data_IF_143810155335
#
_entry.id   IF_143810155335
#
_cell.length_a   1.000
_cell.length_b   1.000
_cell.length_c   1.000
_cell.angle_alpha   90.00
_cell.angle_beta   90.00
_cell.angle_gamma   90.00
#
_symmetry.space_group_name_H-M   'P 1'
#
loop_
_entity.id
_entity.type
_entity.pdbx_description
1 polymer ?
#
# COMPACT_ATOMS: atom_id res chain seq x y z
N UNK A 1 -34.92 27.34 72.49
CA UNK A 1 -35.91 26.88 71.49
C UNK A 1 -35.92 26.74 70.22
N UNK A 2 -36.99 25.93 69.63
CA UNK A 2 -37.54 25.76 68.36
C UNK A 2 -38.29 27.16 67.80
N UNK A 3 -38.11 27.68 66.86
CA UNK A 3 -38.82 28.04 66.47
C UNK A 3 -39.47 28.16 65.47
N UNK A 4 -40.70 27.87 65.27
CA UNK A 4 -42.11 27.80 64.10
C UNK A 4 -42.94 28.77 63.61
N UNK A 5 -42.56 28.83 62.40
CA UNK A 5 -43.05 30.03 60.98
C UNK A 5 -44.20 28.69 60.79
N UNK A 6 -45.62 30.02 60.74
CA UNK A 6 -46.62 29.24 59.80
C UNK A 6 -46.68 30.36 58.91
N UNK A 7 -45.82 30.89 58.41
CA UNK A 7 -46.24 32.02 57.32
C UNK A 7 -44.51 32.16 56.60
N UNK A 8 -44.55 32.73 56.01
CA UNK A 8 -43.56 33.75 54.87
C UNK A 8 -42.28 34.38 55.67
N UNK A 9 -40.99 33.93 55.91
CA UNK A 9 -40.15 34.96 56.42
C UNK A 9 -39.30 35.62 54.99
N UNK A 10 -39.86 36.80 55.45
CA UNK A 10 -39.29 37.59 54.34
C UNK A 10 -37.90 38.10 55.32
N UNK A 11 -36.89 38.38 54.42
CA UNK A 11 -36.28 38.78 55.05
C UNK A 11 -34.68 39.25 53.80
N UNK A 12 -33.45 40.66 54.27
CA UNK A 12 -32.69 40.61 53.21
C UNK A 12 -31.96 39.35 53.08
N UNK A 13 -31.67 38.56 54.69
CA UNK A 13 -30.14 37.98 54.67
C UNK A 13 -31.17 36.79 55.55
N UNK A 14 -30.55 35.81 55.48
CA UNK A 14 -31.07 34.85 56.48
C UNK A 14 -29.36 33.84 56.46
N UNK A 15 -28.98 34.11 57.99
CA UNK A 15 -27.59 33.37 57.65
C UNK A 15 -27.80 32.11 58.75
N UNK A 16 -27.56 31.07 58.37
CA UNK A 16 -27.78 29.65 59.35
C UNK A 16 -26.20 29.14 59.37
N UNK A 17 -25.90 28.67 60.44
CA UNK A 17 -24.19 28.21 60.53
C UNK A 17 -24.88 26.89 61.35
N UNK A 18 -25.68 26.24 60.86
CA UNK A 18 -26.03 24.58 61.03
C UNK A 18 -26.50 24.27 59.63
N UNK A 19 -26.90 22.84 59.88
CA UNK A 19 -27.94 22.04 58.73
C UNK A 19 -29.09 23.04 58.22
N UNK A 20 -29.67 22.98 56.81
CA UNK A 20 -30.65 23.12 56.61
C UNK A 20 -31.39 22.24 56.05
N UNK A 21 -32.34 21.33 56.54
CA UNK A 21 -33.42 20.48 56.03
C UNK A 21 -34.42 21.04 55.14
N UNK A 22 -34.72 20.37 54.12
CA UNK A 22 -35.74 20.94 53.17
C UNK A 22 -36.77 20.10 52.88
N UNK A 23 -37.94 19.38 53.54
CA UNK A 23 -38.70 18.32 52.75
C UNK A 23 -39.38 18.94 51.63
N UNK A 24 -39.34 19.83 50.98
CA UNK A 24 -39.90 20.27 49.47
C UNK A 24 -38.74 20.81 48.70
N UNK A 25 -39.49 21.46 47.74
CA UNK A 25 -38.96 22.35 46.89
C UNK A 25 -38.02 23.77 46.90
N UNK A 26 -37.10 23.37 46.87
CA UNK A 26 -36.10 24.59 47.11
C UNK A 26 -35.81 25.52 45.69
N UNK A 27 -36.36 26.77 45.30
CA UNK A 27 -36.34 27.57 44.58
C UNK A 27 -35.14 29.05 44.58
N UNK A 28 -33.89 29.11 44.46
CA UNK A 28 -32.69 29.57 44.30
C UNK A 28 -32.47 29.81 42.85
N UNK A 29 -32.46 31.72 42.70
CA UNK A 29 -31.65 32.12 41.60
C UNK A 29 -30.59 31.93 41.10
N UNK A 30 -29.90 32.30 42.44
CA UNK A 30 -28.46 32.03 42.12
C UNK A 30 -27.73 30.74 43.45
N UNK A 31 -27.19 29.99 42.74
CA UNK A 31 -26.27 29.31 43.99
C UNK A 31 -24.72 29.11 44.00
N UNK A 32 -24.52 29.52 45.01
CA UNK A 32 -22.77 29.08 44.85
C UNK A 32 -22.28 28.54 46.25
N UNK A 33 -21.73 27.66 45.99
CA UNK A 33 -21.58 26.00 46.66
C UNK A 33 -19.57 25.88 46.77
N UNK A 34 -18.92 26.49 47.99
CA UNK A 34 -17.99 26.44 48.06
C UNK A 34 -17.41 24.83 48.35
N UNK A 35 -18.15 24.05 48.74
CA UNK A 35 -18.03 22.81 49.02
C UNK A 35 -18.57 21.57 48.02
N UNK A 36 -18.05 20.60 48.44
CA UNK A 36 -18.83 19.32 47.50
C UNK A 36 -20.35 19.49 47.78
N UNK A 37 -20.78 19.16 46.41
CA UNK A 37 -22.61 18.27 46.39
C UNK A 37 -22.17 17.09 46.13
N UNK A 38 -23.05 16.71 47.08
CA UNK A 38 -23.57 15.51 46.85
C UNK A 38 -25.29 15.03 46.43
N UNK A 39 -25.42 14.28 44.96
CA UNK A 39 -26.90 13.85 45.04
C UNK A 39 -27.20 12.86 44.94
N UNK A 40 -27.89 12.45 45.55
CA UNK A 40 -28.34 10.53 45.72
C UNK A 40 -29.11 9.90 44.66
N UNK A 41 -29.14 10.63 43.44
CA UNK A 41 -30.08 10.24 42.81
C UNK A 41 -29.91 10.89 41.06
N UNK A 42 -30.36 12.39 40.62
CA UNK A 42 -30.38 12.84 39.33
C UNK A 42 -30.22 14.19 39.62
N UNK A 43 -29.02 14.95 38.58
CA UNK A 43 -29.19 16.18 38.40
C UNK A 43 -29.33 16.41 36.88
N UNK A 44 -30.40 16.93 37.02
CA UNK A 44 -31.10 17.42 35.68
C UNK A 44 -30.78 19.22 35.64
N UNK A 45 -30.12 18.96 34.26
CA UNK A 45 -29.74 20.69 33.57
C UNK A 45 -30.78 20.85 32.72
N UNK A 46 -30.82 21.67 32.74
CA UNK A 46 -31.57 22.09 31.46
C UNK A 46 -31.31 23.25 30.35
N UNK A 47 -30.08 23.75 30.55
CA UNK A 47 -28.86 24.83 30.56
C UNK A 47 -27.75 23.88 30.08
N UNK A 48 -26.93 24.71 29.67
CA UNK A 48 -25.24 24.21 29.63
C UNK A 48 -24.70 24.26 30.52
N UNK A 49 -24.35 22.75 30.63
CA UNK A 49 -22.76 22.61 31.96
C UNK A 49 -21.55 23.41 31.68
N UNK A 50 -21.05 23.87 32.09
CA UNK A 50 -19.32 24.30 32.16
C UNK A 50 -18.98 23.35 33.41
N UNK A 51 -17.96 22.59 32.79
CA UNK A 51 -16.64 22.23 34.11
C UNK A 51 -15.23 22.45 33.64
N UNK A 52 -14.71 23.07 34.61
CA UNK A 52 -13.41 24.24 34.78
C UNK A 52 -12.44 23.00 34.89
N UNK A 53 -12.70 21.74 34.94
CA UNK A 53 -11.76 20.19 35.31
C UNK A 53 -11.75 19.22 34.50
N UNK A 54 -12.16 18.58 35.37
CA UNK A 54 -12.73 17.74 34.59
C UNK A 54 -14.10 17.00 35.12
N UNK A 55 -14.28 15.78 33.91
CA UNK A 55 -15.61 15.20 34.59
C UNK A 55 -14.63 13.35 34.51
N UNK A 56 -15.02 13.33 36.21
CA UNK A 56 -14.43 12.42 36.69
C UNK A 56 -15.51 10.92 36.59
N UNK A 57 -15.09 9.76 35.46
CA UNK A 57 -16.31 8.60 35.74
C UNK A 57 -15.73 7.45 36.03
N UNK A 58 -16.39 6.13 37.14
CA UNK A 58 -15.34 5.17 37.31
C UNK A 58 -15.96 4.39 36.21
N UNK A 59 -15.09 3.26 36.54
CA UNK A 59 -15.38 1.89 35.33
C UNK A 59 -16.54 1.44 34.60
N UNK A 60 -17.46 1.07 33.75
CA UNK A 60 -18.27 1.19 33.75
C UNK A 60 -19.29 1.70 33.55
N UNK A 61 -19.14 3.22 33.74
CA UNK A 61 -19.76 4.65 33.70
C UNK A 61 -19.78 5.14 32.19
N UNK A 62 -20.93 5.21 31.86
CA UNK A 62 -21.12 5.48 30.36
C UNK A 62 -21.78 6.95 29.95
N UNK A 63 -21.15 7.44 29.27
CA UNK A 63 -21.82 8.88 28.42
C UNK A 63 -22.47 8.46 27.01
N UNK A 64 -23.93 9.04 27.84
CA UNK A 64 -24.57 8.66 26.45
C UNK A 64 -25.42 9.60 25.63
N UNK A 65 -24.88 10.01 24.10
CA UNK A 65 -25.69 10.67 23.57
C UNK A 65 -26.70 10.28 22.30
N UNK A 66 -27.78 10.90 22.17
CA UNK A 66 -28.49 10.93 21.54
C UNK A 66 -29.84 10.58 22.43
N UNK A 67 -31.49 9.92 21.80
CA UNK A 67 -32.49 9.68 22.64
C UNK A 67 -32.79 7.83 23.24
N UNK A 68 -31.44 7.24 22.39
CA UNK A 68 -31.72 6.05 22.47
C UNK A 68 -30.48 5.85 22.90
N UNK A 69 -29.10 6.52 23.53
CA UNK A 69 -28.12 5.84 23.65
C UNK A 69 -27.27 5.69 22.30
N UNK A 70 -27.64 6.17 21.36
CA UNK A 70 -27.07 6.12 20.05
C UNK A 70 -25.56 6.18 19.83
N UNK A 71 -24.66 7.11 20.30
CA UNK A 71 -23.32 6.81 20.70
C UNK A 71 -23.08 7.01 22.12
N UNK A 72 -22.02 6.09 22.48
CA UNK A 72 -21.42 5.74 24.11
C UNK A 72 -19.90 5.78 24.22
N UNK A 73 -19.38 7.05 25.08
CA UNK A 73 -18.27 6.76 25.61
C UNK A 73 -17.85 5.78 27.00
N UNK A 74 -17.31 5.17 27.10
CA UNK A 74 -17.18 4.34 28.33
C UNK A 74 -15.55 3.34 28.34
N UNK A 75 -15.35 3.32 29.64
CA UNK A 75 -13.84 2.33 30.04
C UNK A 75 -14.99 1.23 30.78
N UNK A 76 -14.45 -0.10 30.10
CA UNK A 76 -14.66 -0.99 31.46
C UNK A 76 -13.71 -1.63 32.26
N UNK A 77 -12.80 -1.03 32.63
CA UNK A 77 -11.34 -1.31 33.62
C UNK A 77 -10.43 -2.21 32.42
N UNK A 78 -10.28 -2.12 31.22
CA UNK A 78 -9.65 -2.95 30.52
C UNK A 78 -9.22 -1.83 29.50
N UNK A 79 -10.72 -1.52 28.49
CA UNK A 79 -10.65 -1.15 27.09
C UNK A 79 -11.80 -0.34 27.45
N UNK A 80 -11.14 0.86 26.32
CA UNK A 80 -11.91 2.23 25.75
C UNK A 80 -12.75 1.86 24.68
N UNK A 81 -14.07 2.57 24.69
CA UNK A 81 -14.97 2.36 23.78
C UNK A 81 -15.53 3.86 23.11
N UNK A 82 -15.94 4.20 22.31
CA UNK A 82 -16.67 5.10 21.09
C UNK A 82 -17.16 3.96 20.23
N UNK A 83 -18.34 3.74 20.66
CA UNK A 83 -19.93 2.54 20.20
C UNK A 83 -20.68 3.76 19.56
N UNK A 84 -21.16 3.73 18.26
CA UNK A 84 -21.80 4.26 17.45
C UNK A 84 -23.11 2.85 17.12
N UNK A 85 -24.55 3.43 17.92
CA UNK A 85 -25.60 1.99 17.83
C UNK A 85 -26.44 2.58 16.96
N UNK A 86 -26.36 3.80 16.23
CA UNK A 86 -27.60 4.92 15.88
C UNK A 86 -27.70 3.88 14.49
N UNK A 87 -28.73 5.17 13.75
CA UNK A 87 -28.54 4.75 11.84
C UNK A 87 -27.98 5.02 11.29
N UNK A 88 -26.75 6.22 11.40
CA UNK A 88 -26.02 6.92 10.93
C UNK A 88 -24.80 6.33 10.86
N UNK A 89 -23.55 7.53 10.80
CA UNK A 89 -22.17 6.72 10.71
C UNK A 89 -21.55 7.44 11.52
N UNK A 90 -20.61 7.03 12.38
CA UNK A 90 -19.46 7.81 13.42
C UNK A 90 -18.98 8.73 12.56
N UNK A 91 -18.93 9.80 12.53
CA UNK A 91 -18.14 10.45 11.61
C UNK A 91 -16.70 11.57 12.34
N UNK A 92 -15.76 11.16 11.74
CA UNK A 92 -14.84 11.69 13.07
C UNK A 92 -13.89 12.70 11.50
N UNK A 93 -14.04 13.94 11.94
CA UNK A 93 -13.67 14.84 11.41
C UNK A 93 -12.32 16.03 11.84
N UNK A 94 -11.24 16.50 11.29
CA UNK A 94 -9.99 17.29 11.60
C UNK A 94 -9.27 17.52 10.27
N UNK A 95 -8.67 18.49 10.69
CA UNK A 95 -7.62 18.56 9.56
C UNK A 95 -6.44 17.97 9.66
N UNK A 96 -6.30 16.51 10.13
CA UNK A 96 -5.37 15.79 10.11
C UNK A 96 -6.36 14.63 11.18
N UNK A 97 -6.19 13.16 10.74
CA UNK A 97 -6.44 12.18 11.74
C UNK A 97 -5.65 11.02 12.21
N UNK A 98 -4.99 11.04 13.49
CA UNK A 98 -3.60 10.43 13.58
C UNK A 98 -3.85 9.36 14.35
N UNK A 99 -3.54 7.86 14.45
CA UNK A 99 -3.56 6.72 15.64
C UNK A 99 -2.36 6.72 15.71
N UNK A 100 -1.94 7.20 17.00
CA UNK A 100 -0.63 6.84 17.92
C UNK A 100 -0.83 5.54 19.00
N UNK A 101 0.63 5.24 18.90
CA UNK A 101 1.02 4.65 20.05
C UNK A 101 1.51 4.90 21.28
N UNK A 102 0.40 4.86 22.54
CA UNK A 102 0.37 5.52 23.85
C UNK A 102 1.45 5.56 24.54
N UNK A 103 1.90 6.73 25.33
CA UNK A 103 3.04 6.97 25.99
C UNK A 103 4.56 7.33 25.18
N UNK A 104 4.36 7.19 23.17
CA UNK A 104 5.45 7.69 22.59
C UNK A 104 4.62 8.19 21.33
N UNK A 105 5.82 9.33 20.66
CA UNK A 105 5.24 10.04 19.71
C UNK A 105 5.63 8.61 18.26
N UNK A 106 5.31 7.64 18.32
CA UNK A 106 4.71 6.58 17.39
C UNK A 106 3.57 6.58 16.68
N UNK A 107 3.13 7.00 15.32
CA UNK A 107 2.76 6.98 14.43
C UNK A 107 2.35 5.60 13.89
N UNK A 108 0.77 5.54 13.97
CA UNK A 108 0.79 4.14 13.18
C UNK A 108 -0.10 4.45 11.96
N UNK A 109 -1.26 4.91 11.98
CA UNK A 109 -2.30 5.45 10.95
C UNK A 109 -2.10 7.12 10.82
N UNK A 110 -1.98 7.94 9.54
CA UNK A 110 -2.45 9.37 9.22
C UNK A 110 -3.35 9.14 7.84
N UNK A 111 -4.04 9.83 8.25
CA UNK A 111 -4.97 10.47 7.24
C UNK A 111 -5.28 12.07 6.97
N UNK A 112 -4.54 12.65 5.90
CA UNK A 112 -4.12 14.09 5.66
C UNK A 112 -5.11 14.51 4.63
N UNK A 113 -5.98 15.41 4.76
CA UNK A 113 -6.89 15.78 3.65
C UNK A 113 -6.57 16.26 2.32
N UNK A 114 -6.74 16.15 1.19
CA UNK A 114 -5.88 16.44 0.44
C UNK A 114 -4.45 15.67 -0.15
N UNK A 115 -4.56 14.79 0.25
CA UNK A 115 -2.77 14.01 0.56
C UNK A 115 -3.08 12.27 0.90
N UNK A 116 -2.15 11.75 1.35
CA UNK A 116 -2.11 10.40 1.54
C UNK A 116 -2.90 9.71 3.05
N UNK A 117 -3.52 8.72 2.58
CA UNK A 117 -4.05 7.82 3.60
C UNK A 117 -2.55 6.86 3.89
N UNK A 118 -2.09 6.71 5.10
CA UNK A 118 -0.54 6.40 5.27
C UNK A 118 -0.57 5.32 6.72
N UNK A 119 -0.37 4.13 6.33
CA UNK A 119 -0.24 3.53 7.42
C UNK A 119 1.38 2.73 7.63
N UNK A 120 1.51 2.68 8.79
CA UNK A 120 2.59 3.14 9.30
C UNK A 120 3.12 1.63 10.39
N UNK A 121 4.69 1.43 10.16
CA UNK A 121 5.14 0.52 11.20
C UNK A 121 6.77 0.57 11.69
N UNK A 122 6.99 0.77 13.07
CA UNK A 122 7.37 1.55 13.87
C UNK A 122 8.26 3.39 13.21
N UNK A 123 7.08 3.65 12.95
CA UNK A 123 7.65 5.22 12.20
C UNK A 123 7.71 5.06 10.36
N UNK A 124 7.76 4.04 9.96
CA UNK A 124 8.50 3.70 8.55
C UNK A 124 6.72 4.07 7.95
N UNK A 125 6.58 4.82 7.12
CA UNK A 125 5.54 4.49 5.63
C UNK A 125 5.63 3.07 5.26
N UNK A 126 4.34 2.25 5.50
CA UNK A 126 4.01 1.38 4.77
C UNK A 126 3.53 0.88 3.28
N UNK A 127 2.32 1.33 3.58
CA UNK A 127 1.24 1.85 2.47
C UNK A 127 1.05 3.02 2.88
N UNK A 128 0.58 3.60 1.48
CA UNK A 128 0.28 4.94 1.03
C UNK A 128 -0.88 5.38 -0.07
N UNK A 129 -1.71 5.99 -0.34
CA UNK A 129 -2.74 6.20 -1.06
C UNK A 129 -1.84 7.87 -1.91
N UNK A 130 -1.78 7.62 -3.04
CA UNK A 130 -1.81 8.44 -4.40
C UNK A 130 -2.47 9.06 -5.47
N UNK A 131 -2.42 10.01 -5.90
CA UNK A 131 -3.72 9.91 -7.09
C UNK A 131 -3.76 9.31 -7.82
N UNK A 132 -2.92 8.13 -8.27
CA UNK A 132 -2.86 7.07 -9.38
C UNK A 132 -3.30 6.13 -8.61
N UNK A 133 -3.28 5.58 -7.72
CA UNK A 133 -3.16 4.07 -6.60
C UNK A 133 -2.54 4.32 -5.57
N UNK A 134 -1.70 3.35 -5.26
CA UNK A 134 -1.03 3.21 -3.69
C UNK A 134 0.15 2.58 -4.02
N UNK A 135 1.01 3.49 -2.93
CA UNK A 135 2.39 3.01 -2.89
C UNK A 135 2.61 1.92 -1.51
N UNK A 136 3.07 1.00 -1.97
CA UNK A 136 3.57 0.02 -1.12
C UNK A 136 5.16 -0.05 -0.77
N UNK A 137 5.96 -0.01 0.42
CA UNK A 137 6.90 0.45 0.91
C UNK A 137 7.66 -0.72 1.46
N UNK A 138 8.48 -1.81 0.76
CA UNK A 138 8.68 -3.03 1.30
C UNK A 138 7.83 -3.87 0.01
N UNK A 139 8.34 -5.28 0.04
CA UNK A 139 7.34 -6.50 -0.47
C UNK A 139 5.78 -6.59 -0.13
N UNK A 140 4.86 -6.65 -0.98
CA UNK A 140 3.47 -7.52 -1.03
C UNK A 140 3.62 -8.93 -0.94
N UNK A 141 3.39 -9.27 0.78
CA UNK A 141 3.17 -10.91 0.61
C UNK A 141 1.94 -11.68 -0.02
N UNK A 142 2.00 -12.43 -0.78
CA UNK A 142 0.68 -13.15 -1.20
C UNK A 142 1.24 -14.72 -0.79
N UNK A 143 -0.30 -14.94 -0.18
CA UNK A 143 -0.02 -16.67 0.48
C UNK A 143 0.56 -17.09 1.17
N UNK A 144 1.38 -16.08 2.07
CA UNK A 144 2.39 -16.29 3.46
C UNK A 144 3.33 -15.23 3.54
N UNK A 145 3.83 -15.45 4.78
CA UNK A 145 4.57 -14.30 5.31
C UNK A 145 6.53 -14.76 5.02
N UNK A 146 6.62 -15.87 4.30
CA UNK A 146 7.86 -16.19 3.82
C UNK A 146 8.45 -15.87 2.65
N UNK A 147 9.66 -15.47 2.40
CA UNK A 147 10.78 -14.54 1.08
C UNK A 147 9.99 -15.64 0.06
N UNK A 148 9.70 -16.81 -0.14
CA UNK A 148 9.06 -16.85 -1.44
C UNK A 148 7.72 -16.73 -1.94
N UNK A 149 6.82 -15.72 -0.99
CA UNK A 149 6.17 -15.54 -1.36
C UNK A 149 5.89 -13.86 -1.40
N UNK A 150 7.54 -13.11 -1.01
CA UNK A 150 7.00 -11.65 -1.37
C UNK A 150 7.32 -10.92 -2.46
N UNK A 151 6.18 -10.81 -3.14
CA UNK A 151 6.06 -9.89 -4.45
C UNK A 151 6.82 -8.39 -4.06
N UNK A 152 7.92 -8.47 -4.47
CA UNK A 152 8.73 -7.29 -4.09
C UNK A 152 9.76 -6.70 -5.51
N UNK A 153 9.63 -7.33 -6.74
CA UNK A 153 10.38 -6.99 -7.77
C UNK A 153 9.29 -7.18 -9.06
N UNK A 154 8.42 -6.13 -9.60
CA UNK A 154 8.00 -6.13 -10.82
C UNK A 154 8.38 -4.91 -11.60
N UNK A 155 9.01 -5.14 -12.84
CA UNK A 155 9.28 -4.53 -13.62
C UNK A 155 8.81 -4.32 -14.89
N UNK A 156 8.64 -3.59 -16.03
CA UNK A 156 8.33 -3.40 -17.22
C UNK A 156 9.16 -2.29 -17.76
N UNK A 157 9.63 -2.46 -19.05
CA UNK A 157 9.91 -1.82 -19.30
C UNK A 157 10.39 -1.92 -21.78
N UNK A 158 11.22 -1.34 -21.59
CA UNK A 158 12.14 -1.64 -23.19
C UNK A 158 13.38 -1.76 -23.08
N UNK A 159 13.53 -2.44 -24.45
CA UNK A 159 15.43 -2.50 -24.83
C UNK A 159 15.39 -2.43 -26.23
N UNK A 160 16.68 -2.57 -26.37
CA UNK A 160 17.55 -2.29 -27.74
C UNK A 160 18.28 -3.62 -28.16
N UNK A 161 17.51 -4.45 -28.90
CA UNK A 161 18.22 -5.60 -29.82
C UNK A 161 19.47 -4.65 -30.56
N UNK A 162 20.57 -5.71 -30.45
CA UNK A 162 21.28 -5.74 -31.57
C UNK A 162 22.20 -6.59 -31.70
N UNK A 163 22.36 -6.84 -33.46
CA UNK A 163 23.18 -7.76 -33.45
C UNK A 163 24.59 -7.61 -33.84
N UNK A 164 25.19 -6.05 -33.33
CA UNK A 164 26.46 -5.92 -33.40
C UNK A 164 26.89 -5.48 -34.82
N UNK A 165 28.51 -5.05 -34.86
CA UNK A 165 28.59 -4.35 -35.96
C UNK A 165 28.10 -3.28 -36.04
N UNK A 166 28.05 -3.24 -37.35
CA UNK A 166 28.01 -1.78 -37.68
C UNK A 166 26.32 -1.91 -38.73
N UNK A 167 26.11 -2.36 -38.07
CA UNK A 167 24.35 -3.49 -38.68
C UNK A 167 23.34 -2.05 -38.26
N UNK A 168 22.47 -1.29 -39.40
CA UNK A 168 21.32 -0.52 -38.98
C UNK A 168 20.24 -1.21 -39.31
N UNK A 169 19.51 -0.68 -38.81
CA UNK A 169 17.87 -1.09 -38.51
C UNK A 169 16.84 -0.09 -38.91
N UNK A 170 15.82 -0.78 -39.35
CA UNK A 170 14.44 0.09 -40.62
C UNK A 170 13.36 -0.18 -39.05
N UNK A 171 13.39 -1.24 -37.97
CA UNK A 171 12.63 -1.61 -36.67
C UNK A 171 13.55 -2.13 -35.62
N UNK A 172 13.95 -1.66 -34.77
CA UNK A 172 14.41 -2.01 -33.44
C UNK A 172 13.68 -2.12 -32.20
N UNK A 173 12.81 -2.71 -31.77
CA UNK A 173 12.40 -2.56 -30.33
C UNK A 173 12.24 -3.89 -30.28
N UNK A 174 12.23 -3.59 -28.65
CA UNK A 174 11.48 -4.73 -27.42
C UNK A 174 11.37 -4.40 -26.51
N UNK A 175 10.84 -5.05 -26.07
CA UNK A 175 9.24 -5.12 -24.53
C UNK A 175 9.64 -6.36 -23.27
N UNK A 176 9.90 -5.68 -22.14
CA UNK A 176 10.06 -6.66 -21.33
C UNK A 176 9.00 -6.79 -20.30
N UNK A 177 8.23 -7.81 -19.33
CA UNK A 177 7.68 -7.83 -17.92
C UNK A 177 8.91 -8.67 -17.27
N UNK A 178 8.92 -8.17 -16.11
CA UNK A 178 10.02 -8.98 -14.95
C UNK A 178 8.87 -8.93 -14.08
N UNK A 179 9.13 -10.34 -13.40
CA UNK A 179 8.15 -10.47 -12.16
C UNK A 179 9.34 -11.64 -11.00
N UNK A 180 9.94 -10.94 -9.98
CA UNK A 180 10.53 -11.66 -9.03
C UNK A 180 11.76 -12.17 -10.41
N UNK A 181 12.33 -12.89 -10.56
CA UNK A 181 13.90 -13.48 -11.32
C UNK A 181 12.99 -14.31 -12.65
N UNK A 182 11.88 -14.00 -12.76
CA UNK A 182 11.51 -14.50 -14.05
C UNK A 182 10.68 -13.04 -15.08
N UNK A 183 11.79 -13.23 -16.08
CA UNK A 183 11.83 -11.75 -17.67
C UNK A 183 10.91 -12.47 -18.58
N UNK A 184 10.10 -12.19 -19.54
CA UNK A 184 9.27 -12.79 -20.44
C UNK A 184 10.40 -11.51 -21.66
N UNK A 185 10.43 -11.41 -22.59
CA UNK A 185 10.95 -10.70 -23.42
C UNK A 185 10.18 -10.88 -24.86
N UNK A 186 9.99 -9.60 -25.31
CA UNK A 186 9.42 -9.31 -26.92
C UNK A 186 10.42 -8.43 -27.66
N UNK A 187 10.77 -8.94 -28.96
CA UNK A 187 12.05 -8.29 -29.69
C UNK A 187 11.14 -8.49 -31.07
N UNK A 188 11.17 -7.15 -31.80
CA UNK A 188 11.15 -6.62 -33.26
C UNK A 188 11.87 -6.25 -33.65
N UNK A 189 13.21 -6.98 -34.85
CA UNK A 189 14.01 -6.51 -35.25
C UNK A 189 13.93 -6.41 -36.94
N UNK A 190 13.99 -5.73 -37.55
CA UNK A 190 14.09 -5.52 -39.30
C UNK A 190 15.83 -4.70 -39.63
N UNK A 191 16.67 -6.06 -40.29
CA UNK A 191 17.67 -5.11 -40.54
C UNK A 191 17.93 -4.46 -41.92
N UNK A 192 17.70 -3.26 -41.86
CA UNK A 192 18.53 -2.49 -43.09
C UNK A 192 19.41 -3.16 -43.73
N UNK A 193 20.43 -3.05 -43.26
CA UNK A 193 22.23 -3.36 -43.67
C UNK A 193 22.89 -3.73 -42.24
N UNK A 194 23.06 -5.41 -42.82
CA UNK A 194 24.23 -6.43 -42.18
C UNK A 194 25.47 -5.98 -42.02
N UNK A 195 25.95 -5.22 -42.56
CA UNK A 195 27.49 -4.76 -42.74
C UNK A 195 28.22 -4.93 -41.30
N UNK A 196 29.19 -5.58 -41.01
CA UNK A 196 30.22 -5.86 -40.02
C UNK A 196 29.32 -6.32 -39.05
N UNK A 197 28.19 -7.05 -39.02
CA UNK A 197 28.19 -8.15 -37.55
C UNK A 197 29.15 -9.48 -38.01
N UNK A 198 29.45 -8.94 -36.85
CA UNK A 198 30.95 -10.01 -36.35
C UNK A 198 30.43 -11.78 -36.02
N UNK A 199 29.78 -11.52 -35.53
CA UNK A 199 28.93 -13.25 -35.22
C UNK A 199 27.78 -12.70 -35.44
N UNK A 200 27.22 -12.95 -36.60
CA UNK A 200 26.08 -13.15 -37.38
C UNK A 200 24.51 -13.73 -36.53
N UNK A 201 25.25 -14.68 -35.25
CA UNK A 201 24.72 -15.90 -35.09
C UNK A 201 24.06 -15.59 -33.44
N UNK A 202 24.28 -14.26 -33.00
CA UNK A 202 24.20 -13.83 -31.37
C UNK A 202 23.32 -12.75 -31.56
N UNK A 203 22.14 -11.71 -30.55
CA UNK A 203 21.85 -11.22 -30.19
C UNK A 203 22.22 -10.43 -29.47
N UNK A 204 22.55 -9.43 -28.87
CA UNK A 204 22.59 -8.75 -27.20
C UNK A 204 22.12 -7.38 -27.36
N UNK A 205 21.94 -7.00 -25.77
CA UNK A 205 20.99 -5.87 -25.39
C UNK A 205 19.79 -6.19 -24.79
N UNK A 206 19.53 -7.62 -24.30
CA UNK A 206 19.02 -7.99 -23.41
C UNK A 206 19.02 -7.01 -22.20
N UNK A 207 17.56 -7.00 -21.08
CA UNK A 207 18.13 -6.00 -20.27
C UNK A 207 18.53 -6.14 -18.80
N UNK A 208 18.19 -7.27 -18.84
CA UNK A 208 19.13 -8.72 -17.70
C UNK A 208 19.81 -9.81 -18.05
N UNK A 209 20.81 -10.24 -17.66
CA UNK A 209 21.20 -11.36 -17.53
C UNK A 209 20.69 -12.70 -17.25
N UNK A 210 21.04 -13.94 -17.53
CA UNK A 210 20.48 -14.98 -17.45
C UNK A 210 21.36 -15.82 -16.15
N UNK A 211 20.17 -16.31 -14.98
CA UNK A 211 21.33 -16.26 -13.84
C UNK A 211 22.72 -17.63 -14.34
N UNK A 212 23.64 -17.56 -13.46
CA UNK A 212 24.68 -18.28 -13.85
C UNK A 212 24.36 -19.85 -13.05
N UNK A 213 23.29 -20.84 -12.83
CA UNK A 213 23.00 -22.13 -12.30
C UNK A 213 23.03 -22.92 -13.33
N UNK A 214 23.26 -22.59 -14.45
CA UNK A 214 23.11 -24.00 -15.46
C UNK A 214 22.04 -24.46 -16.00
N UNK A 215 20.82 -24.25 -15.42
CA UNK A 215 19.61 -25.13 -15.41
C UNK A 215 18.65 -24.21 -16.45
N UNK A 216 18.59 -22.81 -16.21
CA UNK A 216 17.72 -22.20 -16.62
C UNK A 216 17.74 -21.56 -17.88
N UNK A 217 17.80 -22.41 -18.99
CA UNK A 217 17.77 -21.89 -20.56
C UNK A 217 16.66 -21.12 -21.49
N UNK A 218 16.72 -20.49 -21.70
CA UNK A 218 15.61 -19.80 -22.12
C UNK A 218 15.44 -20.25 -23.53
N UNK A 219 14.91 -20.32 -23.62
CA UNK A 219 14.12 -21.07 -25.47
C UNK A 219 13.55 -19.73 -25.57
N UNK A 220 13.85 -19.71 -27.43
CA UNK A 220 13.17 -18.67 -28.25
C UNK A 220 12.14 -18.95 -28.48
N UNK A 221 10.47 -18.77 -28.82
CA UNK A 221 9.55 -18.61 -29.49
C UNK A 221 9.36 -17.63 -30.84
N UNK A 222 10.12 -18.64 -31.72
CA UNK A 222 10.04 -17.50 -32.86
C UNK A 222 8.88 -17.27 -33.99
N UNK A 223 8.12 -16.24 -33.71
CA UNK A 223 7.11 -15.99 -34.38
C UNK A 223 6.68 -15.54 -35.87
N UNK A 224 8.07 -15.18 -36.52
CA UNK A 224 8.19 -14.74 -37.68
C UNK A 224 9.74 -14.33 -37.97
N UNK A 225 9.76 -15.03 -38.60
CA UNK A 225 11.19 -14.95 -39.55
C UNK A 225 11.37 -14.92 -40.98
N UNK A 226 11.68 -13.70 -41.69
CA UNK A 226 12.08 -13.30 -43.11
C UNK A 226 13.12 -12.82 -43.97
N UNK A 227 13.71 -13.41 -44.40
CA UNK A 227 14.55 -12.84 -45.82
C UNK A 227 16.38 -13.58 -44.43
N UNK A 228 16.18 -14.62 -43.63
CA UNK A 228 17.54 -15.06 -43.32
C UNK A 228 18.12 -15.96 -44.52
N UNK A 229 19.39 -16.25 -43.83
CA UNK A 229 20.38 -16.99 -44.24
C UNK A 229 19.08 -17.91 -45.55
N UNK A 230 19.85 -18.12 -46.61
CA UNK A 230 19.07 -18.97 -47.52
C UNK A 230 19.66 -20.57 -46.51
N UNK A 231 20.51 -20.63 -46.00
CA UNK A 231 20.58 -21.88 -45.56
C UNK A 231 20.39 -22.64 -44.16
N UNK A 232 19.74 -21.17 -43.77
CA UNK A 232 19.14 -21.60 -42.28
C UNK A 232 17.63 -22.29 -42.51
N UNK A 233 17.64 -23.39 -41.97
CA UNK A 233 16.35 -24.25 -41.87
C UNK A 233 16.05 -24.28 -39.84
N UNK A 234 14.72 -23.95 -39.63
CA UNK A 234 14.43 -24.19 -38.04
C UNK A 234 15.17 -23.20 -37.53
N UNK A 235 15.19 -22.05 -37.26
CA UNK A 235 15.55 -20.99 -36.48
C UNK A 235 14.88 -21.80 -35.11
N UNK A 236 16.11 -21.08 -34.00
CA UNK A 236 15.70 -21.30 -32.77
C UNK A 236 17.05 -20.52 -32.15
N UNK A 237 16.95 -20.43 -30.63
CA UNK A 237 17.71 -20.08 -30.30
C UNK A 237 17.57 -20.00 -28.32
N UNK A 238 18.76 -19.26 -27.51
CA UNK A 238 18.45 -19.97 -26.29
C UNK A 238 19.17 -18.47 -25.00
N UNK A 239 18.82 -18.25 -24.74
CA UNK A 239 19.65 -17.27 -23.75
C UNK A 239 20.79 -18.04 -23.44
N UNK A 240 22.01 -16.74 -23.37
CA UNK A 240 23.27 -17.74 -22.99
C UNK A 240 23.45 -17.04 -21.44
N UNK A 241 24.24 -18.39 -21.06
CA UNK A 241 24.17 -18.80 -19.17
C UNK A 241 25.01 -17.49 -19.00
N UNK A 242 24.41 -16.76 -17.66
CA UNK A 242 25.98 -15.54 -17.33
C UNK A 242 25.64 -14.66 -18.19
N UNK A 243 25.08 -14.20 -19.36
CA UNK A 243 24.98 -13.21 -20.52
C UNK A 243 23.77 -12.63 -20.54
N UNK A 244 23.74 -11.52 -21.36
CA UNK A 244 22.86 -10.63 -21.62
C UNK A 244 22.59 -10.84 -23.09
N UNK A 245 22.65 -12.09 -23.42
CA UNK A 245 23.06 -12.45 -25.12
C UNK A 245 22.05 -13.39 -25.41
N UNK A 246 21.48 -13.46 -26.87
CA UNK A 246 20.58 -14.58 -27.33
C UNK A 246 21.93 -15.08 -28.17
N UNK A 247 21.91 -16.26 -28.24
CA UNK A 247 22.69 -17.58 -29.10
C UNK A 247 21.68 -18.49 -29.83
N UNK A 248 21.69 -17.80 -31.77
CA UNK A 248 20.92 -18.26 -32.48
C UNK A 248 21.15 -19.52 -32.84
N UNK A 249 20.64 -20.87 -33.34
CA UNK A 249 21.01 -22.23 -33.75
C UNK A 249 20.13 -22.26 -34.97
N UNK A 250 20.24 -23.18 -35.61
CA UNK A 250 19.28 -23.87 -36.63
C UNK A 250 20.15 -24.83 -37.41
N UNK A 251 19.29 -25.64 -38.67
CA UNK A 251 19.79 -26.85 -39.58
C UNK A 251 20.20 -25.76 -40.42
N UNK A 252 21.05 -26.22 -41.38
CA UNK A 252 21.18 -26.02 -42.92
C UNK A 252 20.68 -26.88 -43.50
N UNK A 253 20.57 -26.40 -45.04
CA UNK A 253 20.41 -27.61 -46.34
C UNK A 253 20.60 -28.65 -46.39
N UNK A 254 21.88 -28.93 -45.76
CA UNK A 254 22.82 -30.18 -46.34
C UNK A 254 23.18 -30.93 -44.69
N UNK A 255 22.93 -31.15 -43.89
CA UNK A 255 23.02 -31.11 -42.54
C UNK A 255 21.48 -31.77 -41.61
N UNK A 256 21.66 -32.80 -41.06
CA UNK A 256 20.63 -33.04 -40.37
C UNK A 256 20.58 -32.71 -39.03
N UNK A 257 22.04 -32.13 -38.36
CA UNK A 257 22.11 -32.01 -36.87
C UNK A 257 21.77 -30.43 -36.69
N UNK A 258 21.49 -30.31 -35.54
CA UNK A 258 21.68 -29.00 -35.34
C UNK A 258 23.12 -28.19 -35.37
N UNK A 259 23.03 -27.37 -35.73
CA UNK A 259 24.72 -26.41 -35.49
C UNK A 259 24.38 -25.36 -34.65
N UNK A 260 24.91 -25.30 -33.30
CA UNK A 260 24.89 -24.86 -32.25
C UNK A 260 25.70 -23.03 -32.48
N UNK A 261 26.74 -23.10 -33.73
CA UNK A 261 27.67 -22.15 -33.86
C UNK A 261 27.97 -21.95 -35.09
N UNK A 262 28.26 -21.32 -35.59
CA UNK A 262 29.36 -20.57 -37.39
C UNK A 262 28.08 -20.79 -38.43
N UNK A 263 26.79 -20.06 -37.97
CA UNK A 263 26.11 -19.58 -39.47
C UNK A 263 26.02 -18.02 -39.46
N UNK A 264 26.07 -17.69 -40.61
CA UNK A 264 25.27 -16.09 -40.10
C UNK A 264 23.82 -16.30 -40.64
N UNK A 265 23.18 -15.64 -39.47
CA UNK A 265 21.39 -16.07 -39.10
C UNK A 265 21.19 -14.47 -40.07
N UNK A 266 21.64 -13.57 -39.75
CA UNK A 266 21.28 -12.40 -40.65
C UNK A 266 21.95 -11.66 -41.51
N UNK A 267 20.99 -11.34 -42.38
CA UNK A 267 21.48 -10.41 -43.41
C UNK A 267 20.74 -9.49 -43.49
N UNK A 268 20.88 -8.59 -45.04
CA UNK A 268 20.02 -7.50 -45.63
C UNK A 268 18.34 -7.60 -45.44
N UNK A 269 17.70 -6.82 -44.53
CA UNK A 269 16.22 -6.96 -44.60
C UNK A 269 16.02 -8.25 -43.89
N UNK A 270 16.91 -8.93 -43.34
CA UNK A 270 16.08 -9.82 -42.52
C UNK A 270 15.02 -9.44 -41.58
N UNK A 271 13.83 -9.75 -40.99
CA UNK A 271 12.75 -9.53 -39.67
C UNK A 271 12.48 -10.62 -39.08
N UNK A 272 12.99 -10.51 -37.91
CA UNK A 272 12.88 -11.52 -36.92
C UNK A 272 11.94 -11.08 -36.08
N UNK A 273 10.66 -11.58 -35.51
CA UNK A 273 10.12 -11.65 -34.16
C UNK A 273 10.24 -12.45 -33.24
N UNK A 274 10.03 -12.25 -32.12
CA UNK A 274 10.40 -13.98 -31.35
C UNK A 274 10.15 -13.66 -29.63
N UNK A 275 9.79 -14.09 -29.14
CA UNK A 275 9.40 -14.10 -27.51
C UNK A 275 10.60 -15.04 -26.75
N UNK A 276 11.24 -14.30 -25.59
CA UNK A 276 11.91 -15.48 -24.99
C UNK A 276 11.17 -15.18 -23.03
N UNK A 277 11.40 -16.44 -22.54
CA UNK A 277 11.39 -16.36 -21.33
C UNK A 277 12.71 -17.03 -20.75
N UNK A 278 13.34 -16.41 -19.51
CA UNK A 278 14.20 -16.90 -19.05
C UNK A 278 14.41 -16.20 -17.27
N UNK A 279 15.33 -17.30 -16.57
CA UNK A 279 15.34 -16.58 -15.25
C UNK A 279 16.47 -15.32 -14.90
N UNK A 280 16.58 -14.38 -14.95
CA UNK A 280 17.75 -13.41 -14.42
C UNK A 280 18.45 -13.58 -13.08
N UNK A 281 19.40 -13.47 -12.35
CA UNK A 281 20.29 -13.46 -11.41
C UNK A 281 19.84 -12.83 -10.25
#
# INVERSE_FOLDING_TARGET
GQLTLTQTLIGTALDISGDIDVDGTTNLDIVDIDGAVNMATTLLVTGETTLQTHLNMGDGDIIKLGASADLTLKHDGSNSYISDTGTGTLIIEGSQIAIKKNGVDETMALFTPDAAATLYHNNAAKIATTATGVNVTGAVNIGGTGTANALDDYEEGSWTPSVGGNANYTQQFGRYTKIGNHITLQCVIIIGNAIGTGSASSLSGLPFAQESTGFSVGSLSISYMGANATSVIYPTGYVINNAATISFSGMNGANTTFQLNGFNMFTNTTHLQFSVSYRTA
#
